data_IF_789428821364
#
_entry.id   IF_789428821364
#
_cell.length_a   1.000
_cell.length_b   1.000
_cell.length_c   1.000
_cell.angle_alpha   90.00
_cell.angle_beta   90.00
_cell.angle_gamma   90.00
#
_symmetry.space_group_name_H-M   'P 1'
#
loop_
_entity.id
_entity.type
_entity.pdbx_description
1 polymer ?
#
# COMPACT_ATOMS: atom_id res chain seq x y z
N UNK A 1 -19.72 -19.11 19.09
CA UNK A 1 -19.03 -18.30 17.75
C UNK A 1 -19.99 -18.77 16.71
N UNK A 2 -20.76 -17.58 16.36
CA UNK A 2 -21.74 -18.26 14.87
C UNK A 2 -20.39 -18.24 13.93
N UNK A 3 -20.93 -19.34 12.61
CA UNK A 3 -20.34 -19.39 11.74
C UNK A 3 -20.17 -18.30 10.64
N UNK A 4 -19.10 -17.89 10.71
CA UNK A 4 -18.95 -16.36 9.68
C UNK A 4 -18.39 -15.41 10.51
N UNK A 5 -18.67 -15.56 11.77
CA UNK A 5 -18.30 -14.32 12.57
C UNK A 5 -16.64 -14.49 12.60
N UNK A 6 -16.12 -15.64 13.07
CA UNK A 6 -14.77 -15.90 13.58
C UNK A 6 -13.81 -15.35 12.49
N UNK A 7 -14.58 -15.41 11.14
CA UNK A 7 -13.64 -15.87 9.77
C UNK A 7 -13.35 -14.04 9.27
N UNK A 8 -14.82 -13.61 9.52
CA UNK A 8 -14.82 -11.79 9.36
C UNK A 8 -13.99 -11.10 10.48
N UNK A 9 -14.09 -11.95 11.32
CA UNK A 9 -12.82 -10.82 12.63
C UNK A 9 -11.24 -11.20 12.16
N UNK A 10 -10.98 -12.57 12.10
CA UNK A 10 -9.91 -12.73 11.55
C UNK A 10 -9.49 -11.88 10.04
N UNK A 11 -10.58 -11.80 9.61
CA UNK A 11 -9.75 -11.04 8.26
C UNK A 11 -9.67 -9.55 8.53
N UNK A 12 -10.50 -8.94 9.01
CA UNK A 12 -10.22 -7.60 9.73
C UNK A 12 -9.10 -7.36 10.24
N UNK A 13 -8.48 -8.18 11.09
CA UNK A 13 -6.85 -8.24 11.54
C UNK A 13 -5.91 -8.78 10.68
N UNK A 14 -5.82 -9.28 9.60
CA UNK A 14 -5.23 -9.67 8.55
C UNK A 14 -5.42 -8.55 7.10
N UNK A 15 -6.29 -7.97 7.30
CA UNK A 15 -6.40 -7.27 5.62
C UNK A 15 -6.85 -5.89 6.78
N UNK A 16 -5.77 -5.08 6.75
CA UNK A 16 -5.67 -3.71 7.23
C UNK A 16 -6.24 -2.85 6.25
N UNK A 17 -7.17 -1.98 6.32
CA UNK A 17 -7.23 -1.19 4.67
C UNK A 17 -6.24 -0.01 4.42
N UNK A 18 -5.77 0.13 3.00
CA UNK A 18 -5.21 0.77 2.24
C UNK A 18 -5.91 2.38 2.00
N UNK A 19 -4.83 3.15 2.24
CA UNK A 19 -4.95 4.52 2.17
C UNK A 19 -4.54 5.11 1.04
N UNK A 20 -4.69 5.42 -0.07
CA UNK A 20 -4.67 6.05 -1.04
C UNK A 20 -4.81 7.72 -1.23
N UNK A 21 -3.93 8.02 -0.91
CA UNK A 21 -3.77 10.08 -0.75
C UNK A 21 -4.36 10.39 -2.11
N UNK A 22 -4.61 12.14 -2.33
CA UNK A 22 -5.03 12.14 -3.77
C UNK A 22 -3.43 12.08 -4.80
N UNK A 23 -4.24 11.64 -6.03
CA UNK A 23 -2.95 11.78 -6.71
C UNK A 23 -1.54 11.40 -7.01
N UNK A 24 -2.19 9.65 -6.09
CA UNK A 24 -1.66 8.57 -5.50
C UNK A 24 -1.35 7.71 -6.72
N UNK A 25 -0.68 6.97 -7.44
CA UNK A 25 -0.18 6.37 -8.65
C UNK A 25 0.05 5.12 -8.08
N UNK A 26 -0.56 3.78 -8.89
CA UNK A 26 -0.11 2.97 -8.54
C UNK A 26 -0.36 2.01 -9.76
N UNK A 27 1.02 1.77 -9.99
CA UNK A 27 1.35 0.88 -11.45
C UNK A 27 0.83 -0.88 -11.43
N UNK A 28 0.85 -1.35 -12.69
CA UNK A 28 0.16 -2.48 -12.57
C UNK A 28 0.98 -4.09 -11.88
N UNK A 29 0.40 -4.98 -11.37
CA UNK A 29 1.16 -5.96 -10.40
C UNK A 29 2.27 -4.92 -9.37
N UNK A 30 1.89 -3.99 -8.76
CA UNK A 30 2.72 -3.59 -7.50
C UNK A 30 1.54 -4.16 -6.70
N UNK A 31 2.31 -4.83 -5.60
CA UNK A 31 1.58 -5.17 -4.14
C UNK A 31 1.69 -4.02 -3.22
N UNK A 32 0.57 -3.71 -2.46
CA UNK A 32 0.57 -3.36 -1.29
C UNK A 32 -0.10 -3.78 0.13
N UNK A 33 0.98 -3.80 0.50
CA UNK A 33 0.47 -4.81 2.43
C UNK A 33 -0.31 -4.21 3.17
N UNK A 34 -1.02 -4.52 4.11
CA UNK A 34 -2.36 -3.97 4.60
C UNK A 34 -1.70 -2.59 5.47
N UNK A 35 -2.58 -2.16 5.56
CA UNK A 35 -2.33 -1.17 6.66
C UNK A 35 -0.99 0.39 5.92
N UNK A 36 -0.94 0.05 4.81
CA UNK A 36 -0.11 0.87 4.24
C UNK A 36 -0.96 2.44 3.81
N UNK A 37 -0.29 3.21 4.21
CA UNK A 37 -0.79 4.24 3.50
C UNK A 37 0.19 4.97 2.52
N UNK A 38 -0.32 5.43 1.37
CA UNK A 38 0.71 5.99 0.06
C UNK A 38 0.20 6.89 -0.12
N UNK A 39 1.12 7.82 -0.29
CA UNK A 39 1.12 9.33 0.17
C UNK A 39 0.53 10.53 -1.22
N UNK A 40 -0.01 11.80 -1.01
CA UNK A 40 -0.39 12.52 -2.11
C UNK A 40 0.84 12.72 -3.23
N UNK A 41 0.06 12.45 -4.39
CA UNK A 41 1.26 12.38 -5.45
C UNK A 41 2.43 11.03 -5.65
N UNK A 42 2.48 10.40 -4.70
CA UNK A 42 3.24 9.52 -4.46
C UNK A 42 3.19 8.28 -5.74
N UNK A 43 3.96 7.44 -6.22
CA UNK A 43 3.81 6.77 -6.81
C UNK A 43 4.82 5.47 -6.69
N UNK A 44 3.76 4.37 -6.88
CA UNK A 44 4.67 2.81 -6.28
C UNK A 44 4.60 2.36 -7.67
N UNK A 45 5.32 1.83 -8.03
CA UNK A 45 5.94 1.43 -9.38
C UNK A 45 5.51 -0.11 -10.31
N UNK A 46 5.13 0.00 -11.23
CA UNK A 46 5.00 -1.61 -11.70
C UNK A 46 5.92 -2.51 -10.98
N UNK A 47 5.48 -3.38 -10.28
CA UNK A 47 6.02 -4.69 -9.80
C UNK A 47 6.89 -4.52 -8.28
N UNK A 48 6.56 -3.20 -7.69
CA UNK A 48 6.98 -2.59 -6.68
C UNK A 48 6.14 -3.37 -5.26
N UNK A 49 6.81 -3.77 -4.50
CA UNK A 49 6.09 -4.51 -3.46
C UNK A 49 6.53 -3.26 -1.74
N UNK A 50 5.22 -2.50 -1.97
CA UNK A 50 5.19 -1.48 -0.81
C UNK A 50 5.00 -2.35 0.67
N UNK A 51 5.76 -2.23 1.33
CA UNK A 51 5.68 -3.28 2.97
C UNK A 51 6.31 -1.82 3.81
N UNK A 52 6.04 -0.57 3.27
CA UNK A 52 6.42 0.71 4.66
C UNK A 52 5.40 1.48 3.45
N UNK A 53 4.97 2.85 4.56
CA UNK A 53 3.96 3.76 4.19
C UNK A 53 5.00 4.57 2.70
N UNK A 54 4.01 5.13 1.71
CA UNK A 54 5.09 5.79 0.72
C UNK A 54 4.53 7.16 1.10
N UNK A 55 5.74 8.58 1.13
CA UNK A 55 5.77 9.39 1.64
C UNK A 55 5.31 10.50 0.51
N UNK A 56 4.61 11.39 1.00
CA UNK A 56 4.25 12.52 -0.11
C UNK A 56 5.19 12.79 -1.19
N UNK A 57 4.99 12.38 -2.35
CA UNK A 57 5.70 12.57 -3.50
C UNK A 57 6.88 11.51 -3.97
N UNK A 58 6.51 10.72 -2.95
CA UNK A 58 7.57 9.75 -3.47
C UNK A 58 7.55 8.74 -4.31
N UNK A 59 8.57 8.35 -4.98
CA UNK A 59 8.56 7.18 -5.69
C UNK A 59 9.11 5.65 -5.49
N UNK A 60 8.08 4.72 -5.32
CA UNK A 60 8.69 3.10 -4.67
C UNK A 60 9.21 2.36 -5.78
N UNK A 61 10.25 1.65 -5.91
CA UNK A 61 10.17 1.03 -6.67
C UNK A 61 10.89 -0.44 -5.96
N UNK A 62 10.65 -1.76 -6.84
CA UNK A 62 11.38 -2.37 -6.22
C UNK A 62 10.24 -3.41 -5.61
N UNK A 63 11.46 -4.89 -5.21
CA UNK A 63 10.55 -5.86 -4.51
C UNK A 63 12.03 -6.46 -3.61
N UNK A 64 12.50 -5.66 -2.54
CA UNK A 64 11.01 -4.71 -1.31
C UNK A 64 11.50 -3.48 -1.97
N UNK A 65 9.99 -3.44 -1.78
CA UNK A 65 10.45 -1.50 -1.86
C UNK A 65 10.83 -0.84 -1.31
N UNK A 66 11.97 0.05 -2.23
CA UNK A 66 12.31 1.79 -1.62
C UNK A 66 11.80 2.99 -2.41
N UNK A 67 12.03 4.24 -1.71
CA UNK A 67 11.56 5.05 -1.82
C UNK A 67 12.92 5.36 -3.04
N UNK A 68 13.14 5.59 -4.35
CA UNK A 68 14.27 5.90 -4.81
C UNK A 68 14.04 7.49 -5.52
N UNK A 69 12.90 8.20 -5.31
CA UNK A 69 12.89 9.25 -5.41
C UNK A 69 11.58 10.17 -4.82
N UNK A 70 11.86 11.84 -4.91
CA UNK A 70 10.57 12.19 -4.56
C UNK A 70 10.30 13.63 -5.22
N UNK A 71 8.86 13.79 -5.54
CA UNK A 71 8.28 14.77 -6.27
C UNK A 71 7.84 15.40 -5.61
N UNK A 72 8.64 16.63 -5.96
CA UNK A 72 7.75 17.76 -5.50
C UNK A 72 6.70 18.29 -5.66
#
# INVERSE_FOLDING_TARGET
MRAGEGIHDAIREIVSPITLKKKSRIAAGAILLAGIVVGENAVVGAGAVAGTDVPDGAVMLGNPGRVVSKRV
#
